data_IF_111259843884
#
_entry.id   IF_111259843884
#
_cell.length_a   1.000
_cell.length_b   1.000
_cell.length_c   1.000
_cell.angle_alpha   90.00
_cell.angle_beta   90.00
_cell.angle_gamma   90.00
#
_symmetry.space_group_name_H-M   'P 1'
#
loop_
_entity.id
_entity.type
_entity.pdbx_description
1 polymer ?
#
# COMPACT_ATOMS: atom_id res chain seq x y z
N UNK A 1 -8.22 -16.25 -25.25
CA UNK A 1 -8.19 -16.43 -24.04
C UNK A 1 -6.63 -15.86 -23.11
N UNK A 2 -7.06 -14.51 -22.72
CA UNK A 2 -5.54 -13.68 -21.98
C UNK A 2 -4.87 -14.77 -21.03
N UNK A 3 -4.04 -14.33 -20.83
CA UNK A 3 -2.38 -14.66 -19.53
C UNK A 3 -2.98 -14.67 -18.29
N UNK A 4 -4.20 -13.49 -17.81
CA UNK A 4 -4.90 -12.99 -16.98
C UNK A 4 -5.60 -14.30 -16.62
N UNK A 5 -6.62 -14.89 -17.60
CA UNK A 5 -7.92 -15.85 -17.47
C UNK A 5 -7.08 -16.86 -16.81
N UNK A 6 -6.44 -17.64 -17.27
CA UNK A 6 -5.18 -18.49 -16.64
C UNK A 6 -4.73 -18.66 -15.80
N UNK A 7 -4.49 -17.32 -14.92
CA UNK A 7 -3.45 -17.36 -13.66
C UNK A 7 -4.63 -17.08 -12.61
N UNK A 8 -5.68 -16.49 -12.92
CA UNK A 8 -6.86 -16.14 -12.19
C UNK A 8 -7.71 -17.56 -12.11
N UNK A 9 -7.12 -18.31 -12.15
CA UNK A 9 -7.67 -20.24 -11.86
C UNK A 9 -7.00 -20.81 -10.97
N UNK A 10 -5.81 -19.78 -10.23
CA UNK A 10 -5.41 -20.28 -8.70
C UNK A 10 -5.99 -19.69 -7.83
N UNK A 11 -6.68 -19.55 -6.65
CA UNK A 11 -7.39 -19.17 -5.55
C UNK A 11 -7.02 -18.39 -5.07
N UNK A 12 -5.55 -18.49 -4.53
CA UNK A 12 -4.61 -17.67 -4.08
C UNK A 12 -3.68 -16.74 -4.84
N UNK A 13 -2.89 -17.59 -5.91
CA UNK A 13 -1.84 -16.74 -6.58
C UNK A 13 -2.54 -16.03 -7.75
N UNK A 14 -4.21 -16.37 -7.91
CA UNK A 14 -4.60 -15.24 -9.21
C UNK A 14 -5.02 -14.07 -8.80
N UNK A 15 -5.45 -14.48 -7.20
CA UNK A 15 -6.38 -13.05 -6.32
C UNK A 15 -4.72 -12.37 -6.46
N UNK A 16 -4.19 -12.55 -5.73
CA UNK A 16 -2.83 -11.68 -5.69
C UNK A 16 -2.18 -10.92 -7.05
N UNK A 17 -2.10 -11.58 -8.10
CA UNK A 17 -1.87 -11.00 -9.25
C UNK A 17 -3.00 -10.40 -9.44
N UNK A 18 -4.11 -10.41 -9.55
CA UNK A 18 -5.05 -9.25 -9.87
C UNK A 18 -4.82 -8.00 -9.04
N UNK A 19 -4.72 -8.18 -7.92
CA UNK A 19 -4.33 -7.21 -6.94
C UNK A 19 -3.66 -6.37 -7.29
N UNK A 20 -1.99 -7.05 -7.89
CA UNK A 20 -0.97 -6.13 -7.98
C UNK A 20 -1.68 -5.57 -9.19
N UNK A 21 -2.17 -6.58 -10.13
CA UNK A 21 -2.35 -5.53 -11.31
C UNK A 21 -3.58 -4.97 -11.11
N UNK A 22 -4.30 -4.67 -10.71
CA UNK A 22 -4.92 -3.52 -10.30
C UNK A 22 -3.95 -2.09 -9.39
N UNK A 23 -3.24 -2.56 -9.01
CA UNK A 23 -2.61 -1.76 -8.13
C UNK A 23 -1.43 -0.85 -9.35
N UNK A 24 -0.82 -1.86 -10.33
CA UNK A 24 -0.21 -1.58 -11.36
C UNK A 24 -0.50 -0.34 -12.16
N UNK A 25 -2.09 -0.43 -12.43
CA UNK A 25 -3.05 0.49 -13.28
C UNK A 25 -3.53 1.56 -12.31
N UNK A 26 -3.34 1.37 -11.18
CA UNK A 26 -3.43 2.90 -10.09
C UNK A 26 -5.00 2.58 -10.88
N UNK A 27 -5.82 1.16 -10.51
CA UNK A 27 -6.64 1.56 -10.21
C UNK A 27 -8.00 2.16 -11.77
N UNK A 28 -6.93 1.64 -12.41
CA UNK A 28 -7.77 1.61 -14.02
C UNK A 28 -9.01 0.24 -14.48
N UNK A 29 -9.88 1.10 -15.12
CA UNK A 29 -10.87 -0.07 -15.55
C UNK A 29 -10.60 -1.19 -16.45
N UNK A 30 -8.90 -0.99 -17.01
CA UNK A 30 -8.36 -2.15 -17.93
C UNK A 30 -7.57 -2.86 -16.46
N UNK A 31 -7.75 -2.95 -15.45
CA UNK A 31 -7.30 -3.83 -15.05
C UNK A 31 -7.68 -5.00 -14.83
N UNK A 32 -8.75 -4.84 -15.02
CA UNK A 32 -9.68 -5.87 -14.82
C UNK A 32 -9.67 -7.40 -16.27
N UNK A 33 -9.35 -6.32 -17.45
CA UNK A 33 -9.09 -7.51 -18.58
C UNK A 33 -8.18 -7.32 -19.41
N UNK A 34 -6.85 -6.41 -18.76
CA UNK A 34 -5.73 -6.55 -19.46
C UNK A 34 -4.39 -6.64 -18.82
N UNK A 35 -3.74 -7.03 -18.90
CA UNK A 35 -1.94 -7.16 -18.11
C UNK A 35 -1.34 -5.91 -18.17
N UNK A 36 -0.75 -5.44 -16.98
CA UNK A 36 -0.22 -3.81 -16.97
C UNK A 36 1.10 -4.22 -17.63
N UNK A 37 1.62 -3.21 -18.47
CA UNK A 37 2.84 -3.02 -19.03
C UNK A 37 4.23 -3.18 -18.26
N UNK A 38 5.34 -3.28 -18.36
CA UNK A 38 6.28 -3.91 -17.65
C UNK A 38 6.48 -2.66 -17.09
N UNK A 39 6.66 -1.43 -17.84
CA UNK A 39 6.92 -0.21 -17.60
C UNK A 39 6.20 0.56 -15.94
N UNK A 40 4.63 0.49 -16.00
CA UNK A 40 3.69 0.57 -15.14
C UNK A 40 4.21 -0.44 -13.73
N UNK A 41 4.09 -1.83 -14.21
CA UNK A 41 4.97 -2.26 -12.91
C UNK A 41 6.14 -2.01 -12.23
N UNK A 42 7.39 -1.66 -12.96
CA UNK A 42 8.73 -1.26 -12.70
C UNK A 42 8.13 0.15 -12.00
N UNK A 43 7.75 1.21 -12.64
CA UNK A 43 7.16 2.13 -11.44
C UNK A 43 6.38 2.46 -10.73
N UNK A 44 5.67 1.43 -10.10
CA UNK A 44 4.83 0.85 -9.04
C UNK A 44 5.52 0.69 -7.60
N UNK A 45 6.49 -0.34 -7.97
CA UNK A 45 6.95 -1.23 -7.19
C UNK A 45 8.61 -1.00 -6.91
N UNK A 46 9.29 -0.33 -7.90
CA UNK A 46 10.47 -0.21 -7.82
C UNK A 46 11.04 0.77 -6.47
N UNK A 47 10.86 2.07 -6.73
CA UNK A 47 10.78 2.58 -5.46
C UNK A 47 10.74 2.24 -3.99
N UNK A 48 9.97 1.49 -4.18
CA UNK A 48 9.69 0.39 -2.54
C UNK A 48 10.58 -0.44 -2.44
N UNK A 49 11.16 -1.36 -3.50
CA UNK A 49 11.88 -2.40 -3.40
C UNK A 49 13.40 -2.05 -3.28
N UNK A 50 13.57 -0.41 -4.03
CA UNK A 50 15.18 -0.34 -3.71
C UNK A 50 15.54 0.51 -1.80
N UNK A 51 13.93 0.92 -1.90
CA UNK A 51 14.05 1.45 -0.38
C UNK A 51 14.66 0.58 0.69
N UNK A 52 13.41 -1.16 0.44
CA UNK A 52 13.41 -1.90 1.17
C UNK A 52 14.73 -2.77 0.97
N UNK A 53 15.57 -3.00 0.19
CA UNK A 53 16.99 -3.60 -0.44
C UNK A 53 17.94 -2.80 0.48
N UNK A 54 17.58 -1.44 0.23
CA UNK A 54 18.73 -0.18 1.03
C UNK A 54 18.51 -1.08 2.43
N UNK A 55 17.10 -0.90 2.90
CA UNK A 55 17.15 -0.55 4.80
C UNK A 55 18.04 -2.09 5.00
N UNK A 56 17.50 -3.22 3.78
CA UNK A 56 17.82 -4.75 4.44
C UNK A 56 19.65 -4.87 4.86
N UNK A 57 20.52 -3.90 3.69
CA UNK A 57 21.45 -3.32 3.64
C UNK A 57 22.11 -2.94 4.61
N UNK A 58 21.27 -1.95 5.00
CA UNK A 58 21.86 -1.32 6.53
C UNK A 58 21.52 -2.22 7.48
N UNK A 59 20.42 -2.94 7.78
CA UNK A 59 20.31 -3.89 8.75
C UNK A 59 21.18 -5.06 9.17
N UNK A 60 21.64 -5.78 7.58
CA UNK A 60 22.41 -6.77 7.80
C UNK A 60 23.96 -6.55 7.33
N UNK A 61 24.56 -6.05 8.31
CA UNK A 61 25.78 -5.63 7.92
C UNK A 61 26.81 -6.87 7.45
N UNK A 62 26.67 -8.09 8.16
CA UNK A 62 27.62 -9.10 7.78
C UNK A 62 27.10 -9.52 6.51
N UNK A 63 25.95 -9.57 5.72
CA UNK A 63 25.79 -9.97 4.23
C UNK A 63 26.06 -8.28 3.99
N UNK A 64 25.94 -7.35 3.84
CA UNK A 64 26.10 -5.84 2.75
C UNK A 64 27.98 -6.34 2.51
N UNK A 65 28.42 -6.46 4.07
CA UNK A 65 30.20 -6.90 3.84
C UNK A 65 30.57 -8.10 2.68
N UNK A 66 29.59 -9.04 3.09
CA UNK A 66 29.86 -9.99 2.55
C UNK A 66 29.71 -10.29 0.55
N UNK A 67 28.51 -9.32 0.17
CA UNK A 67 28.54 -9.07 -0.97
C UNK A 67 29.18 -8.08 -1.77
N UNK A 68 29.99 -7.07 -0.62
CA UNK A 68 31.21 -6.40 -1.21
C UNK A 68 32.30 -7.33 -1.40
N UNK A 69 32.64 -7.51 -0.47
CA UNK A 69 33.96 -8.69 -0.39
C UNK A 69 33.31 -9.70 -1.87
N UNK A 70 32.82 -10.11 -2.33
CA UNK A 70 32.19 -10.93 -3.71
C UNK A 70 32.47 -10.40 -4.82
N UNK A 71 31.38 -8.97 -4.98
CA UNK A 71 32.16 -8.29 -6.04
C UNK A 71 33.05 -7.61 -6.05
N UNK A 72 33.98 -7.34 -5.48
CA UNK A 72 35.69 -6.83 -5.60
C UNK A 72 36.52 -7.64 -5.21
N UNK A 73 36.07 -8.58 -4.45
CA UNK A 73 37.26 -9.55 -4.55
C UNK A 73 37.33 -11.27 -4.34
N UNK A 74 36.23 -11.63 -5.32
CA UNK A 74 35.54 -12.95 -5.63
C UNK A 74 35.19 -14.34 -4.60
N UNK A 75 35.41 -13.39 -3.05
CA UNK A 75 35.68 -13.94 -2.50
C UNK A 75 34.20 -15.26 -1.68
N UNK A 76 33.74 -16.75 -1.54
CA UNK A 76 32.53 -17.07 -1.05
C UNK A 76 31.78 -16.01 -0.26
N UNK A 77 30.36 -16.16 -0.38
CA UNK A 77 29.29 -15.51 0.37
C UNK A 77 29.19 -16.03 1.61
N UNK A 78 29.50 -15.22 2.79
CA UNK A 78 29.25 -15.98 3.96
C UNK A 78 28.14 -17.13 4.07
N UNK A 79 28.15 -18.37 4.91
CA UNK A 79 26.94 -19.21 4.66
C UNK A 79 25.72 -18.85 6.02
N UNK A 80 26.01 -18.43 6.87
CA UNK A 80 25.36 -17.89 7.82
C UNK A 80 25.43 -16.70 8.40
N UNK A 81 24.28 -16.30 8.26
CA UNK A 81 24.07 -14.76 8.86
C UNK A 81 24.35 -15.08 10.81
N UNK A 82 24.68 -14.18 11.80
CA UNK A 82 25.29 -14.35 13.17
C UNK A 82 23.85 -13.09 13.74
N UNK A 83 24.14 -13.37 14.98
CA UNK A 83 22.71 -12.35 15.81
C UNK A 83 21.81 -11.84 15.52
N UNK A 84 21.40 -10.36 15.38
CA UNK A 84 20.53 -9.58 14.83
C UNK A 84 19.54 -10.04 13.80
N UNK A 85 20.37 -10.46 12.71
CA UNK A 85 19.86 -10.60 11.71
C UNK A 85 19.86 -12.06 11.06
N UNK A 86 19.54 -13.12 11.80
CA UNK A 86 19.84 -14.52 12.03
C UNK A 86 18.11 -15.10 11.72
N UNK A 87 17.63 -14.08 12.39
CA UNK A 87 16.02 -14.25 12.62
C UNK A 87 15.00 -13.64 12.89
N UNK A 88 14.71 -12.77 11.58
CA UNK A 88 13.63 -11.31 11.45
C UNK A 88 12.24 -12.62 11.47
N UNK A 89 12.01 -13.89 11.49
CA UNK A 89 10.73 -14.56 11.29
C UNK A 89 10.09 -14.69 12.70
N UNK A 90 10.59 -14.46 13.76
CA UNK A 90 9.77 -13.93 15.07
C UNK A 90 9.45 -12.11 15.00
N UNK A 91 10.02 -11.02 14.67
CA UNK A 91 9.46 -10.23 14.36
C UNK A 91 8.19 -10.10 13.43
N UNK A 92 8.60 -10.76 12.22
CA UNK A 92 7.30 -10.68 11.23
C UNK A 92 6.53 -10.71 11.78
N UNK A 93 6.16 -12.25 12.62
CA UNK A 93 4.83 -13.03 13.23
C UNK A 93 4.55 -11.74 14.66
N UNK A 94 5.41 -11.08 15.22
CA UNK A 94 4.73 -9.99 15.82
C UNK A 94 4.12 -8.96 15.57
N UNK A 95 4.72 -8.67 14.54
CA UNK A 95 4.87 -7.23 13.92
C UNK A 95 3.13 -7.03 13.04
N UNK A 96 3.49 -8.10 12.18
CA UNK A 96 2.35 -7.66 10.83
C UNK A 96 1.31 -7.96 10.97
N UNK A 97 0.70 -8.73 11.91
CA UNK A 97 -0.48 -9.50 11.73
C UNK A 97 -1.43 -8.17 12.72
N UNK A 98 -0.64 -7.36 13.54
CA UNK A 98 -0.83 -5.73 14.08
C UNK A 98 -1.52 -4.83 13.43
N UNK A 99 -0.60 -4.89 12.15
CA UNK A 99 -0.61 -3.91 10.96
C UNK A 99 -1.39 -4.49 10.11
N UNK A 100 -1.77 -5.51 9.93
CA UNK A 100 -3.19 -5.96 9.35
C UNK A 100 -4.33 -6.18 9.68
N UNK A 101 -4.61 -5.88 10.89
CA UNK A 101 -5.35 -5.45 11.59
C UNK A 101 -5.83 -3.89 11.39
N UNK A 102 -4.67 -2.83 11.85
CA UNK A 102 -4.54 -1.99 11.56
C UNK A 102 -5.25 -1.51 9.93
N UNK A 103 -4.44 -2.45 9.21
CA UNK A 103 -5.66 -1.98 7.44
C UNK A 103 -6.68 -2.44 7.30
N UNK A 104 -7.13 -3.37 8.06
CA UNK A 104 -8.57 -3.77 8.28
C UNK A 104 -9.38 -2.82 8.59
N UNK A 105 -9.04 -2.25 9.46
CA UNK A 105 -9.57 -1.47 10.71
C UNK A 105 -9.76 0.29 9.69
N UNK A 106 -8.62 0.33 8.98
CA UNK A 106 -8.60 1.52 7.55
C UNK A 106 -9.71 1.30 6.51
N UNK A 107 -9.81 0.38 6.30
CA UNK A 107 -10.32 -0.58 4.86
C UNK A 107 -12.16 -0.39 5.46
N UNK A 108 -12.55 -0.76 7.07
CA UNK A 108 -13.90 -0.69 7.33
C UNK A 108 -14.16 1.27 7.73
N UNK A 109 -13.07 1.73 8.21
CA UNK A 109 -13.33 3.04 8.05
C UNK A 109 -14.10 3.66 6.56
N UNK A 110 -13.32 3.31 5.76
CA UNK A 110 -13.64 3.66 3.77
C UNK A 110 -15.37 3.62 3.94
N UNK A 111 -15.34 2.63 4.06
CA UNK A 111 -17.09 2.04 3.45
C UNK A 111 -17.85 2.72 4.59
N UNK A 112 -17.42 3.31 5.83
CA UNK A 112 -18.46 3.88 6.86
C UNK A 112 -18.56 5.57 6.32
N UNK A 113 -17.44 6.01 5.42
CA UNK A 113 -17.80 7.06 4.32
C UNK A 113 -18.79 7.39 3.80
N UNK A 114 -19.18 8.95 4.04
CA UNK A 114 -20.44 9.42 2.67
C UNK A 114 -20.26 8.91 1.54
N UNK A 115 -20.95 8.81 0.68
CA UNK A 115 -21.21 8.87 -0.33
C UNK A 115 -20.55 9.97 -0.95
N UNK A 116 -21.10 11.30 -0.53
CA UNK A 116 -20.61 12.67 -0.88
C UNK A 116 -19.05 13.01 -1.05
N UNK A 117 -18.42 12.97 -0.14
CA UNK A 117 -16.97 12.58 0.03
C UNK A 117 -16.36 11.47 -1.23
N UNK A 118 -17.25 10.55 -1.17
CA UNK A 118 -16.23 9.24 -2.63
C UNK A 118 -16.70 10.06 -3.77
N UNK A 119 -17.73 10.66 -3.62
CA UNK A 119 -18.80 11.47 -5.31
C UNK A 119 -17.03 13.02 -5.67
N UNK A 120 -16.63 13.15 -4.26
CA UNK A 120 -15.87 14.78 -4.38
C UNK A 120 -14.41 13.87 -4.79
N UNK A 121 -14.10 13.12 -4.18
CA UNK A 121 -12.51 12.39 -4.50
C UNK A 121 -12.51 11.84 -6.13
N UNK A 122 -14.11 11.59 -6.42
CA UNK A 122 -14.33 10.97 -7.93
C UNK A 122 -13.49 11.90 -9.08
N UNK A 123 -14.26 13.54 -8.28
CA UNK A 123 -14.13 14.64 -9.14
C UNK A 123 -12.82 15.27 -9.09
N UNK A 124 -12.23 15.16 -7.88
CA UNK A 124 -10.65 15.80 -7.76
C UNK A 124 -9.99 14.51 -8.87
N UNK A 125 -9.77 13.54 -8.91
CA UNK A 125 -9.04 12.78 -9.68
C UNK A 125 -9.70 13.03 -10.95
N UNK A 126 -10.69 13.44 -11.25
CA UNK A 126 -11.10 13.41 -12.66
C UNK A 126 -10.28 14.93 -13.29
N UNK A 127 -10.45 15.59 -12.35
CA UNK A 127 -9.96 16.81 -12.60
C UNK A 127 -8.06 17.30 -12.57
N UNK A 128 -7.46 16.21 -11.67
CA UNK A 128 -6.25 15.89 -12.06
C UNK A 128 -5.56 15.13 -13.32
N UNK A 129 -6.97 14.50 -13.56
CA UNK A 129 -7.02 13.96 -15.20
C UNK A 129 -6.48 14.97 -16.04
N UNK A 130 -7.63 15.83 -16.24
CA UNK A 130 -8.03 16.81 -17.19
C UNK A 130 -6.29 17.73 -16.84
N UNK A 131 -6.39 18.39 -16.25
CA UNK A 131 -5.01 19.01 -15.49
C UNK A 131 -3.68 18.07 -16.38
N UNK A 132 -3.52 16.83 -16.48
CA UNK A 132 -2.51 16.16 -17.47
C UNK A 132 -1.30 15.86 -16.03
N UNK A 133 -1.73 15.88 -14.93
CA UNK A 133 -1.05 15.22 -13.83
C UNK A 133 -1.02 14.21 -13.85
N UNK A 134 -2.01 13.12 -14.33
CA UNK A 134 -2.79 11.79 -14.27
C UNK A 134 -3.16 11.51 -15.54
N UNK A 135 -3.15 10.43 -16.35
CA UNK A 135 -3.43 9.68 -17.60
C UNK A 135 -4.33 8.76 -17.34
N UNK A 136 -4.43 8.42 -16.01
CA UNK A 136 -5.20 7.09 -15.60
C UNK A 136 -5.59 7.32 -14.04
N UNK A 137 -7.20 6.93 -13.71
CA UNK A 137 -7.42 6.84 -12.17
C UNK A 137 -8.94 6.58 -11.84
N UNK A 138 -9.28 5.92 -11.26
CA UNK A 138 -11.20 5.99 -11.13
C UNK A 138 -10.90 6.02 -9.28
N UNK A 139 -12.35 6.10 -8.80
CA UNK A 139 -12.86 5.72 -7.62
C UNK A 139 -11.62 4.31 -6.74
N UNK A 140 -12.18 3.48 -7.34
CA UNK A 140 -11.36 1.84 -7.62
C UNK A 140 -9.80 2.24 -7.10
N UNK A 141 -9.04 2.98 -7.92
CA UNK A 141 -7.75 3.30 -7.25
C UNK A 141 -7.64 3.55 -5.86
N UNK A 142 -8.42 3.90 -4.71
CA UNK A 142 -8.71 3.77 -3.40
C UNK A 142 -8.27 2.63 -2.86
N UNK A 143 -9.18 1.90 -3.39
CA UNK A 143 -9.34 0.23 -3.11
C UNK A 143 -8.16 -0.70 -3.36
N UNK A 144 -7.73 -0.31 -5.01
CA UNK A 144 -6.67 -0.74 -4.84
C UNK A 144 -5.25 -0.74 -4.46
N UNK A 145 -4.98 0.19 -3.96
CA UNK A 145 -4.00 1.25 -3.03
C UNK A 145 -3.77 0.89 -1.84
N UNK A 146 -5.14 0.20 -1.31
CA UNK A 146 -5.11 -0.26 0.19
C UNK A 146 -5.03 -1.75 0.44
N UNK A 147 -5.91 -2.33 -0.44
CA UNK A 147 -6.32 -3.65 -0.84
C UNK A 147 -4.66 -4.55 -1.14
N UNK A 148 -4.09 -3.73 -1.96
CA UNK A 148 -2.58 -4.39 -2.37
C UNK A 148 -1.45 -4.48 -1.34
N UNK A 149 -1.24 -3.41 -0.72
CA UNK A 149 -0.38 -3.54 0.56
C UNK A 149 -1.10 -4.35 1.70
N UNK A 150 -2.35 -4.30 1.87
CA UNK A 150 -3.17 -5.49 3.05
C UNK A 150 -2.88 -7.26 2.46
N UNK A 151 -2.83 -7.20 1.08
CA UNK A 151 -2.42 -8.49 0.25
C UNK A 151 -1.36 -8.73 0.69
N UNK A 152 -0.24 -7.47 0.75
CA UNK A 152 0.97 -7.97 0.60
C UNK A 152 1.41 -8.67 1.88
N UNK A 153 1.14 -8.05 2.97
CA UNK A 153 1.06 -7.96 4.83
C UNK A 153 0.71 -9.88 4.82
N UNK A 154 -0.07 -10.06 4.00
CA UNK A 154 -0.34 -11.40 4.34
C UNK A 154 0.81 -12.33 3.92
N UNK A 155 1.50 -12.02 2.28
CA UNK A 155 2.44 -12.74 2.25
C UNK A 155 3.60 -12.28 3.12
N UNK A 156 4.16 -11.04 3.41
CA UNK A 156 4.86 -11.04 4.59
C UNK A 156 4.90 -12.26 5.50
N UNK A 157 3.78 -12.07 6.54
CA UNK A 157 3.49 -13.29 7.43
C UNK A 157 3.73 -14.72 6.84
N UNK A 158 3.20 -15.19 5.42
CA UNK A 158 3.65 -16.16 5.44
C UNK A 158 5.10 -16.38 5.34
N UNK A 159 6.10 -15.12 4.68
CA UNK A 159 7.36 -15.58 4.63
C UNK A 159 8.12 -15.72 5.76
N UNK A 160 7.04 -15.01 6.90
CA UNK A 160 8.00 -15.03 8.12
C UNK A 160 7.74 -16.62 9.03
N UNK A 161 6.61 -16.55 8.65
CA UNK A 161 6.58 -18.36 8.71
C UNK A 161 7.63 -19.17 8.50
N UNK A 162 7.65 -19.15 6.73
CA UNK A 162 8.81 -19.82 6.49
C UNK A 162 10.17 -19.53 7.15
N UNK A 163 10.46 -18.52 7.42
CA UNK A 163 11.82 -17.98 8.11
C UNK A 163 12.09 -18.76 9.45
N UNK A 164 10.62 -19.00 10.21
CA UNK A 164 10.84 -19.84 11.29
C UNK A 164 11.21 -21.15 11.35
N UNK A 165 10.37 -21.40 10.47
CA UNK A 165 10.28 -22.75 9.93
C UNK A 165 11.58 -23.25 9.19
N UNK A 166 12.37 -22.63 8.61
CA UNK A 166 13.42 -23.14 8.06
C UNK A 166 14.88 -22.26 8.43
N UNK A 167 15.18 -21.62 10.00
CA UNK A 167 15.64 -20.76 10.23
C UNK A 167 17.61 -20.68 9.75
N UNK A 168 17.95 -21.83 9.34
CA UNK A 168 19.22 -21.97 8.97
C UNK A 168 19.35 -21.12 7.17
N UNK A 169 18.24 -21.45 6.41
CA UNK A 169 18.52 -20.85 5.14
C UNK A 169 18.63 -19.63 5.29
N UNK A 170 20.02 -19.44 4.63
CA UNK A 170 20.15 -17.52 4.30
C UNK A 170 19.18 -16.78 3.40
N UNK A 171 19.19 -17.43 2.26
CA UNK A 171 18.21 -16.75 1.18
C UNK A 171 16.85 -16.38 2.11
N UNK A 172 16.81 -17.03 2.78
CA UNK A 172 14.59 -17.06 3.55
C UNK A 172 14.82 -16.33 4.43
N UNK A 173 16.46 -15.57 4.99
CA UNK A 173 16.46 -14.67 6.28
C UNK A 173 16.41 -13.37 5.17
N UNK A 174 17.05 -13.28 4.14
CA UNK A 174 17.35 -11.75 3.38
C UNK A 174 16.15 -11.42 2.25
N UNK A 175 15.57 -12.34 2.06
CA UNK A 175 14.65 -12.17 1.65
C UNK A 175 13.16 -12.55 2.73
N UNK A 176 13.34 -12.40 4.03
CA UNK A 176 12.43 -11.95 5.12
C UNK A 176 12.61 -10.85 5.62
N UNK A 177 14.26 -9.83 5.33
CA UNK A 177 14.44 -8.76 5.48
C UNK A 177 14.00 -7.81 4.89
N UNK A 178 13.93 -8.58 3.33
CA UNK A 178 13.03 -7.66 2.33
C UNK A 178 12.08 -6.96 2.44
N UNK A 179 11.14 -8.69 2.57
CA UNK A 179 10.15 -8.36 2.71
C UNK A 179 9.58 -8.03 4.18
N UNK A 180 9.91 -7.52 5.36
CA UNK A 180 9.66 -6.88 6.32
C UNK A 180 9.93 -5.83 6.15
N UNK A 181 11.14 -4.85 4.83
CA UNK A 181 10.62 -3.60 5.06
C UNK A 181 10.39 -2.95 3.98
N UNK A 182 9.85 -4.06 2.91
CA UNK A 182 8.74 -3.59 1.54
C UNK A 182 7.28 -3.61 2.41
N UNK A 183 7.06 -4.46 3.39
CA UNK A 183 5.78 -4.15 3.73
C UNK A 183 5.63 -3.31 4.84
N UNK A 184 6.53 -2.58 5.45
CA UNK A 184 6.53 -1.35 6.25
C UNK A 184 6.56 -0.32 5.22
N UNK A 185 7.23 -0.41 3.92
CA UNK A 185 6.71 1.01 3.16
C UNK A 185 5.42 0.84 3.12
N UNK A 186 4.86 -0.51 2.18
CA UNK A 186 3.47 -0.03 1.97
C UNK A 186 2.81 0.24 3.26
N UNK A 187 2.94 -0.27 4.64
CA UNK A 187 1.67 0.84 5.90
C UNK A 187 1.82 2.25 5.62
N UNK A 188 3.10 2.90 5.19
CA UNK A 188 3.50 4.31 5.32
C UNK A 188 2.61 4.48 3.82
N UNK A 189 2.72 4.00 3.37
CA UNK A 189 1.95 4.35 1.90
C UNK A 189 0.52 4.36 2.43
N UNK A 190 -0.25 3.80 2.88
CA UNK A 190 -1.46 3.86 3.64
C UNK A 190 -1.63 4.80 4.55
N UNK A 191 -0.77 4.81 5.48
CA UNK A 191 -0.70 6.06 6.61
C UNK A 191 -0.65 7.21 5.87
N UNK A 192 0.00 7.33 4.88
CA UNK A 192 0.06 8.63 3.73
C UNK A 192 -1.35 8.77 3.13
N UNK A 193 -1.78 8.10 2.37
CA UNK A 193 -2.88 8.34 1.92
C UNK A 193 -4.43 8.24 2.69
N UNK A 194 -4.03 7.72 4.00
CA UNK A 194 -5.17 8.21 5.25
C UNK A 194 -5.00 9.83 5.82
N UNK A 195 -3.74 9.90 5.74
CA UNK A 195 -3.46 11.35 5.54
C UNK A 195 -4.17 12.72 4.68
N UNK A 196 -3.83 12.11 3.35
CA UNK A 196 -4.71 12.87 2.46
C UNK A 196 -6.04 12.79 2.36
N UNK A 197 -6.46 11.84 2.63
CA UNK A 197 -8.21 11.40 2.68
C UNK A 197 -8.46 12.19 3.66
N UNK A 198 -7.88 12.15 5.15
CA UNK A 198 -8.20 13.10 6.65
C UNK A 198 -8.48 14.81 6.35
N UNK A 199 -6.91 15.03 5.60
CA UNK A 199 -6.94 16.59 5.56
C UNK A 199 -7.76 17.17 4.68
N UNK A 200 -8.03 16.39 3.09
CA UNK A 200 -9.25 16.85 2.72
C UNK A 200 -10.53 16.64 2.98
N UNK A 201 -11.05 15.79 4.01
CA UNK A 201 -12.09 15.74 4.52
C UNK A 201 -12.74 16.91 5.68
N UNK A 202 -11.81 17.53 6.20
CA UNK A 202 -11.43 18.07 6.60
C UNK A 202 -11.51 19.44 6.92
N UNK A 203 -10.79 20.31 5.20
CA UNK A 203 -11.06 21.39 4.41
C UNK A 203 -12.43 21.40 3.92
N UNK A 204 -13.14 20.18 3.65
CA UNK A 204 -14.41 20.32 2.94
C UNK A 204 -15.57 20.50 4.27
N UNK A 205 -15.21 20.44 5.74
CA UNK A 205 -16.29 20.57 6.30
C UNK A 205 -15.91 21.97 7.10
N UNK A 206 -14.43 22.70 6.86
CA UNK A 206 -14.69 23.95 7.04
C UNK A 206 -15.26 25.05 6.26
N UNK A 207 -15.32 24.43 4.52
CA UNK A 207 -15.79 25.14 3.49
C UNK A 207 -17.49 25.22 3.44
N UNK A 208 -17.69 24.08 4.17
CA UNK A 208 -19.22 23.84 4.02
C UNK A 208 -20.07 24.76 5.69
N UNK A 209 -18.87 25.27 6.36
CA UNK A 209 -19.49 25.97 7.73
C UNK A 209 -18.97 27.54 7.38
N UNK A 210 -18.49 27.89 6.39
CA UNK A 210 -18.56 28.96 5.64
C UNK A 210 -19.49 29.68 4.68
N UNK A 211 -20.10 28.20 4.25
CA UNK A 211 -21.27 28.65 2.79
C UNK A 211 -22.64 28.04 3.78
N UNK A 212 -22.70 27.83 4.96
CA UNK A 212 -24.01 28.37 5.65
C UNK A 212 -24.94 29.57 5.35
N UNK A 213 -26.20 29.63 4.81
CA UNK A 213 -26.41 31.48 4.58
C UNK A 213 -26.41 31.58 6.20
N UNK A 214 -26.25 32.95 6.91
CA UNK A 214 -26.72 33.31 8.45
C UNK A 214 -28.52 32.66 8.10
N UNK A 215 -29.12 32.15 8.37
CA UNK A 215 -30.82 31.98 8.28
C UNK A 215 -31.04 33.20 9.68
N UNK A 216 -31.58 34.16 9.13
CA UNK A 216 -32.47 35.01 10.03
C UNK A 216 -32.73 33.93 11.14
N UNK A 217 -32.79 34.73 12.40
CA UNK A 217 -33.58 34.34 13.72
C UNK A 217 -34.71 34.37 13.32
N UNK A 218 -35.41 33.83 13.53
CA UNK A 218 -37.28 33.99 13.06
C UNK A 218 -37.43 34.48 14.41
N UNK A 219 -36.87 35.58 15.00
CA UNK A 219 -37.58 36.55 15.72
C UNK A 219 -37.67 38.23 14.98
N UNK A 220 -37.49 38.32 13.83
CA UNK A 220 -37.63 39.28 13.33
C UNK A 220 -39.31 39.45 12.70
N UNK A 221 -40.30 38.80 12.83
CA UNK A 221 -41.72 38.69 12.57
C UNK A 221 -42.14 39.80 13.25
N UNK A 222 -42.69 40.99 13.02
CA UNK A 222 -43.20 42.28 13.83
C UNK A 222 -44.43 41.37 14.04
N UNK A 223 -45.28 41.90 15.59
CA UNK A 223 -46.46 41.17 16.11
C UNK A 223 -47.48 42.28 14.74
N UNK A 224 -48.94 41.18 14.26
CA UNK A 224 -49.49 42.19 13.47
C UNK A 224 -50.21 43.23 14.28
N UNK A 225 -50.33 44.41 13.39
CA UNK A 225 -50.89 45.35 14.01
C UNK A 225 -52.53 45.37 14.34
N UNK A 226 -52.74 44.89 14.91
CA UNK A 226 -54.50 45.55 15.49
C UNK A 226 -54.52 46.68 16.04
#
# INVERSE_FOLDING_TARGET
>A
MTTLERLRRVPILGTMAWLANCYAYGGDRRAGSELAPIKLWFKAYFWNLIAAATLTMITLPDFSISIWEHVFSCKPIVEKLSGFGASPGPIIIAVFPCLLGLGIGIYALLFALDTSFIRQMHRKLEEARRDGRRKHGSVLILNSDIAFPLSFMVVVVAVGIFCQAYPNVLWIQVASWISFWYGLALVLEIIALLFLLIDNSILEKADEKQNTPNVPSTNDIPPPSS
#
